data_IF_263772829801
#
_entry.id   IF_263772829801
#
_cell.length_a   1.000
_cell.length_b   1.000
_cell.length_c   1.000
_cell.angle_alpha   90.00
_cell.angle_beta   90.00
_cell.angle_gamma   90.00
#
_symmetry.space_group_name_H-M   'P 1'
#
loop_
_entity.id
_entity.type
_entity.pdbx_description
1 polymer ?
#
# COMPACT_ATOMS: atom_id res chain seq x y z
N UNK A 1 52.93 -23.29 -11.55
CA UNK A 1 52.60 -21.33 -11.43
C UNK A 1 52.21 -21.16 -12.95
N UNK A 2 50.88 -20.94 -12.94
CA UNK A 2 50.36 -19.95 -13.73
C UNK A 2 48.79 -19.99 -13.19
N UNK A 3 49.01 -18.80 -12.82
CA UNK A 3 47.40 -18.58 -12.22
C UNK A 3 47.35 -17.62 -13.51
N UNK A 4 45.47 -17.96 -13.88
CA UNK A 4 44.38 -17.24 -14.77
C UNK A 4 43.70 -16.79 -14.06
N UNK A 5 43.78 -15.03 -14.33
CA UNK A 5 42.99 -14.32 -13.45
C UNK A 5 41.83 -14.02 -14.65
N UNK A 6 39.96 -14.08 -14.34
CA UNK A 6 39.10 -13.82 -15.22
C UNK A 6 38.49 -12.68 -14.39
N UNK A 7 38.68 -11.51 -15.48
CA UNK A 7 38.00 -10.33 -14.98
C UNK A 7 36.73 -10.19 -15.78
N UNK A 8 35.88 -10.41 -14.71
CA UNK A 8 34.41 -10.27 -15.31
C UNK A 8 33.92 -8.82 -15.11
N UNK A 9 33.11 -8.29 -16.40
CA UNK A 9 32.68 -7.14 -16.57
C UNK A 9 31.51 -6.81 -16.26
N UNK A 10 30.99 -5.79 -15.33
CA UNK A 10 29.52 -5.87 -15.06
C UNK A 10 28.69 -5.46 -16.51
N UNK A 11 27.51 -6.13 -16.43
CA UNK A 11 26.73 -5.60 -17.74
C UNK A 11 25.42 -5.01 -17.18
N UNK A 12 26.25 -4.11 -17.70
CA UNK A 12 24.53 -2.83 -17.90
C UNK A 12 23.99 -3.31 -19.00
N UNK A 13 22.67 -3.24 -18.23
CA UNK A 13 20.89 -3.39 -19.21
C UNK A 13 20.68 -2.23 -19.21
N UNK A 14 20.84 -1.59 -20.56
CA UNK A 14 19.99 -0.33 -21.19
C UNK A 14 19.01 -0.57 -21.42
N UNK A 15 17.90 -0.15 -20.72
CA UNK A 15 16.38 -0.66 -21.05
C UNK A 15 16.12 1.07 -21.70
N UNK A 16 15.70 0.45 -23.27
CA UNK A 16 15.37 1.58 -23.68
C UNK A 16 13.88 1.45 -24.04
N UNK A 17 13.34 2.50 -23.54
CA UNK A 17 11.78 2.75 -23.22
C UNK A 17 11.62 4.13 -24.40
N UNK A 18 11.00 3.37 -25.65
CA UNK A 18 10.49 4.19 -26.70
C UNK A 18 8.87 4.48 -27.04
N UNK A 19 8.70 5.75 -25.74
CA UNK A 19 7.15 6.46 -25.91
C UNK A 19 6.99 7.43 -27.28
N UNK A 20 6.21 6.59 -28.25
CA UNK A 20 5.65 7.43 -29.14
C UNK A 20 4.62 8.21 -28.92
N UNK A 21 5.72 9.55 -29.48
CA UNK A 21 4.78 11.15 -29.29
C UNK A 21 3.87 11.45 -30.56
N UNK A 22 2.63 10.78 -30.54
CA UNK A 22 1.73 11.41 -30.96
C UNK A 22 1.70 13.06 -31.55
N UNK A 23 2.12 13.01 -32.64
CA UNK A 23 2.69 14.62 -33.33
C UNK A 23 0.97 14.82 -33.55
N UNK A 24 0.47 16.16 -32.91
CA UNK A 24 -0.59 17.22 -33.43
C UNK A 24 -0.20 17.90 -34.37
N UNK A 25 -0.77 17.55 -35.40
CA UNK A 25 -0.50 19.09 -36.33
C UNK A 25 -0.85 20.09 -35.88
N UNK A 26 -0.07 20.92 -36.12
CA UNK A 26 -0.84 22.79 -35.27
C UNK A 26 -1.09 23.54 -36.76
N UNK A 27 -1.94 24.32 -36.64
CA UNK A 27 -2.78 24.98 -37.66
C UNK A 27 -2.19 26.45 -37.79
N UNK A 28 -1.57 26.93 -38.76
CA UNK A 28 -1.27 28.59 -38.15
C UNK A 28 -2.43 29.46 -38.10
N UNK A 29 -3.12 29.85 -37.12
CA UNK A 29 -4.13 31.37 -36.94
C UNK A 29 -2.85 32.29 -36.32
N UNK A 30 -3.38 33.31 -37.18
CA UNK A 30 -2.74 34.73 -37.43
C UNK A 30 -2.97 35.60 -36.35
N UNK A 31 -1.41 35.96 -35.67
CA UNK A 31 -1.20 37.36 -34.77
C UNK A 31 -2.40 38.35 -34.61
N UNK A 32 -2.90 38.94 -34.00
CA UNK A 32 -3.47 39.96 -33.01
C UNK A 32 -3.46 40.04 -31.82
N UNK A 33 -2.44 41.24 -31.31
CA UNK A 33 -1.66 41.68 -30.26
C UNK A 33 -3.24 42.49 -29.08
N UNK A 34 -3.66 41.90 -28.38
CA UNK A 34 -3.78 42.56 -26.85
C UNK A 34 -3.49 42.38 -25.67
N UNK A 35 -2.75 43.49 -25.37
CA UNK A 35 -1.97 43.03 -23.68
C UNK A 35 -3.09 43.53 -22.47
N UNK A 36 -3.67 42.71 -21.40
CA UNK A 36 -3.88 42.52 -20.15
C UNK A 36 -4.08 41.59 -19.71
N UNK A 37 -3.16 40.81 -19.80
CA UNK A 37 -4.42 39.07 -18.77
C UNK A 37 -3.24 39.09 -17.23
N UNK A 38 -4.56 39.53 -16.60
CA UNK A 38 -4.03 39.53 -15.06
C UNK A 38 -3.47 37.75 -14.98
N UNK A 39 -2.40 37.57 -13.65
CA UNK A 39 -2.35 35.93 -13.81
C UNK A 39 -2.85 35.61 -13.72
N UNK A 40 -3.82 35.03 -14.49
CA UNK A 40 -4.49 34.06 -13.87
C UNK A 40 -4.12 32.81 -13.06
N UNK A 41 -4.35 32.68 -11.71
CA UNK A 41 -4.05 31.39 -10.96
C UNK A 41 -4.27 30.42 -11.70
N UNK A 42 -2.99 29.43 -11.84
CA UNK A 42 -2.86 27.93 -12.97
C UNK A 42 -4.24 27.74 -12.14
N UNK A 43 -5.22 26.71 -13.04
CA UNK A 43 -6.19 25.68 -12.03
C UNK A 43 -5.20 24.82 -11.59
N UNK A 44 -5.35 24.29 -10.32
CA UNK A 44 -4.41 23.09 -9.75
C UNK A 44 -4.48 21.89 -10.56
N UNK A 45 -4.62 21.47 -11.27
CA UNK A 45 -5.02 20.26 -11.91
C UNK A 45 -3.79 19.81 -13.24
N UNK A 46 -3.14 21.29 -13.63
CA UNK A 46 -1.82 20.92 -14.89
C UNK A 46 -0.49 21.46 -14.61
N UNK A 47 -0.63 20.87 -12.92
CA UNK A 47 0.77 21.18 -12.80
C UNK A 47 1.39 19.67 -13.59
N UNK A 48 2.87 20.55 -14.58
CA UNK A 48 3.69 19.42 -15.21
C UNK A 48 4.40 18.73 -13.75
N UNK A 49 3.92 17.04 -13.25
CA UNK A 49 4.94 16.27 -12.11
C UNK A 49 5.90 16.46 -13.10
N UNK A 50 7.39 17.39 -12.76
CA UNK A 50 8.74 16.87 -13.26
C UNK A 50 9.45 16.48 -12.67
N UNK A 51 9.05 14.99 -13.38
CA UNK A 51 9.73 14.21 -13.36
C UNK A 51 11.51 14.36 -13.40
N UNK A 52 12.43 14.15 -12.75
CA UNK A 52 13.84 14.15 -13.24
C UNK A 52 14.21 12.84 -12.62
N UNK A 53 15.10 12.02 -13.90
CA UNK A 53 16.13 11.13 -13.33
C UNK A 53 17.14 11.77 -13.18
N UNK A 54 17.88 11.37 -11.59
CA UNK A 54 18.88 11.39 -11.17
C UNK A 54 19.81 10.47 -11.61
N UNK A 55 21.23 10.81 -11.47
CA UNK A 55 22.27 9.19 -11.93
C UNK A 55 22.23 8.52 -10.69
N UNK A 56 21.32 8.22 -9.50
CA UNK A 56 21.18 7.62 -8.18
C UNK A 56 19.51 7.10 -7.99
N UNK A 57 18.52 7.96 -8.47
CA UNK A 57 16.97 7.67 -8.62
C UNK A 57 16.53 7.56 -10.05
N UNK A 58 15.63 6.82 -10.18
CA UNK A 58 14.42 6.77 -11.11
C UNK A 58 13.62 7.73 -11.51
N UNK A 59 13.40 8.44 -10.33
CA UNK A 59 12.30 9.02 -10.18
C UNK A 59 12.41 9.68 -9.03
N UNK A 60 12.37 11.22 -8.93
CA UNK A 60 12.59 12.59 -8.27
C UNK A 60 11.06 13.33 -8.24
N UNK A 61 11.05 13.37 -7.49
CA UNK A 61 9.89 14.40 -7.15
C UNK A 61 10.08 15.93 -6.99
N UNK A 62 10.43 15.96 -7.86
CA UNK A 62 10.52 17.78 -7.84
C UNK A 62 9.75 18.45 -6.93
N UNK A 63 9.68 18.71 -5.64
CA UNK A 63 8.37 19.46 -4.85
C UNK A 63 8.83 21.05 -4.89
N UNK A 64 8.17 21.93 -4.95
CA UNK A 64 8.26 23.21 -4.72
C UNK A 64 8.37 23.64 -3.07
N UNK A 65 9.12 24.72 -2.93
CA UNK A 65 9.25 24.81 -1.48
C UNK A 65 8.18 24.84 -0.84
N UNK A 66 6.87 25.19 -1.29
CA UNK A 66 5.25 25.08 -0.87
C UNK A 66 5.11 23.70 0.00
N UNK A 67 5.45 23.05 -1.54
CA UNK A 67 4.90 21.50 -1.24
C UNK A 67 5.98 20.82 -0.04
N UNK A 68 7.37 21.06 -0.04
CA UNK A 68 7.82 21.01 1.07
C UNK A 68 7.64 21.01 2.39
N UNK A 69 7.12 22.61 2.60
CA UNK A 69 6.51 23.39 4.19
C UNK A 69 5.63 22.38 4.72
N UNK A 70 5.03 22.05 3.17
CA UNK A 70 3.42 21.40 4.02
C UNK A 70 3.96 20.33 4.34
N UNK A 71 4.54 19.25 3.73
CA UNK A 71 5.22 17.77 3.81
C UNK A 71 5.79 17.86 5.07
N UNK A 72 6.55 18.58 5.49
CA UNK A 72 7.25 19.36 6.63
C UNK A 72 5.75 19.08 8.04
N UNK A 73 4.91 19.95 7.86
CA UNK A 73 3.97 20.11 8.62
C UNK A 73 3.12 19.05 8.67
N UNK A 74 2.49 18.17 7.74
CA UNK A 74 2.28 16.55 7.95
C UNK A 74 3.25 16.02 8.86
N UNK A 75 4.15 15.46 8.63
CA UNK A 75 5.25 15.28 8.77
C UNK A 75 5.33 14.80 10.67
N UNK A 76 5.26 16.84 11.13
CA UNK A 76 5.68 16.82 12.67
C UNK A 76 3.88 16.85 13.08
N UNK A 77 2.91 16.50 12.39
CA UNK A 77 2.12 16.34 12.77
C UNK A 77 1.43 15.04 13.16
N UNK A 78 2.29 14.43 12.36
CA UNK A 78 1.60 12.46 12.56
C UNK A 78 2.70 12.03 13.38
N UNK A 79 4.19 12.46 13.13
CA UNK A 79 5.23 11.93 14.38
C UNK A 79 4.65 12.32 16.07
N UNK A 80 3.63 13.19 16.23
CA UNK A 80 3.74 14.24 17.25
C UNK A 80 2.22 13.24 17.86
N UNK A 81 1.64 12.89 16.64
CA UNK A 81 0.59 11.34 17.61
C UNK A 81 1.14 10.40 18.07
N UNK A 82 0.71 10.27 19.37
CA UNK A 82 1.37 8.93 19.88
C UNK A 82 0.78 7.56 19.33
N UNK A 83 -0.22 7.37 18.25
CA UNK A 83 -0.47 6.59 17.66
C UNK A 83 0.58 6.28 16.29
N UNK A 84 1.06 7.10 16.31
CA UNK A 84 2.27 6.89 14.80
C UNK A 84 3.01 5.77 15.16
N UNK A 85 3.55 5.40 16.36
CA UNK A 85 4.33 4.64 17.04
C UNK A 85 3.82 3.16 17.62
N UNK A 86 4.06 1.90 17.55
CA UNK A 86 4.05 0.90 18.35
C UNK A 86 4.81 0.59 19.84
N UNK A 87 4.01 0.35 20.80
CA UNK A 87 5.30 0.55 22.01
C UNK A 87 5.41 -1.46 21.92
N UNK A 88 6.85 -2.13 22.80
CA UNK A 88 6.86 -2.77 23.12
C UNK A 88 5.94 -3.69 23.78
N UNK A 89 5.23 -3.48 24.67
CA UNK A 89 4.22 -3.99 25.55
C UNK A 89 2.66 -4.43 24.69
N UNK A 90 2.77 -3.94 23.80
CA UNK A 90 1.46 -3.48 22.68
C UNK A 90 2.03 -4.58 21.54
N UNK A 91 3.20 -4.51 21.32
CA UNK A 91 3.66 -6.05 20.49
C UNK A 91 3.45 -7.34 21.16
N UNK A 92 3.65 -7.04 22.70
CA UNK A 92 3.62 -8.67 22.67
C UNK A 92 1.86 -9.39 23.29
N UNK A 93 0.97 -7.79 23.59
CA UNK A 93 -0.56 -8.02 23.34
C UNK A 93 -0.69 -8.62 22.07
N UNK A 94 -0.26 -8.72 21.10
CA UNK A 94 -0.94 -8.94 19.63
C UNK A 94 0.24 -10.11 19.11
N UNK A 95 0.95 -10.48 20.60
CA UNK A 95 1.22 -12.15 19.81
C UNK A 95 0.31 -13.48 20.32
N UNK A 96 0.05 -14.39 19.37
CA UNK A 96 -0.74 -15.41 19.41
C UNK A 96 -0.08 -16.63 20.81
N UNK A 97 -0.74 -16.76 21.46
CA UNK A 97 -0.03 -18.24 22.29
C UNK A 97 -0.45 -19.32 21.07
N UNK A 98 0.15 -20.42 21.70
CA UNK A 98 -0.11 -21.84 20.62
C UNK A 98 -2.02 -22.08 20.46
N UNK A 99 -2.42 -22.00 21.95
CA UNK A 99 -3.63 -22.06 21.91
C UNK A 99 -4.81 -20.65 21.47
N UNK A 100 -4.59 -20.04 21.12
CA UNK A 100 -5.16 -18.97 20.92
C UNK A 100 -4.84 -18.94 18.77
N UNK A 101 -3.99 -19.77 18.64
CA UNK A 101 -3.68 -20.04 16.84
C UNK A 101 -4.38 -20.84 17.04
N UNK A 102 -4.87 -22.00 17.36
CA UNK A 102 -6.16 -23.28 17.32
C UNK A 102 -7.64 -22.41 16.48
N UNK A 103 -7.81 -21.20 18.03
CA UNK A 103 -9.12 -21.13 17.58
C UNK A 103 -9.71 -19.95 16.56
N UNK A 104 -8.05 -18.97 16.38
CA UNK A 104 -7.96 -18.42 15.02
C UNK A 104 -8.46 -18.52 13.66
N UNK A 105 -7.77 -19.90 13.95
CA UNK A 105 -7.97 -20.94 12.76
C UNK A 105 -9.49 -21.41 12.31
N UNK A 106 -10.73 -21.17 13.02
CA UNK A 106 -11.84 -21.14 12.84
C UNK A 106 -12.88 -20.16 12.00
N UNK A 107 -12.37 -19.79 11.38
CA UNK A 107 -12.96 -18.95 10.15
C UNK A 107 -13.66 -19.22 8.94
N UNK A 108 -14.95 -18.85 9.12
CA UNK A 108 -15.72 -20.02 8.31
C UNK A 108 -15.34 -19.72 6.74
N UNK A 109 -14.99 -18.43 6.31
CA UNK A 109 -14.43 -18.08 4.65
C UNK A 109 -13.75 -18.69 4.27
N UNK A 110 -12.03 -19.21 5.15
CA UNK A 110 -11.14 -19.60 5.17
C UNK A 110 -11.35 -21.23 4.97
N UNK A 111 -12.28 -21.83 5.28
CA UNK A 111 -13.13 -23.65 5.13
C UNK A 111 -13.24 -23.73 3.41
N UNK A 112 -13.55 -22.64 2.98
CA UNK A 112 -13.80 -22.48 1.17
C UNK A 112 -12.84 -22.69 0.53
N UNK A 113 -11.46 -21.70 0.96
CA UNK A 113 -10.28 -21.83 -0.06
C UNK A 113 -9.08 -22.90 0.49
N UNK A 114 -9.74 -23.63 1.59
CA UNK A 114 -8.42 -24.95 2.56
C UNK A 114 -8.34 -25.65 1.65
N UNK A 115 -9.44 -26.22 1.48
CA UNK A 115 -9.04 -27.99 0.22
C UNK A 115 -7.70 -27.73 -0.38
N UNK A 116 -7.16 -26.55 -1.03
CA UNK A 116 -6.64 -26.43 -2.09
C UNK A 116 -4.82 -26.74 -1.73
N UNK A 117 -4.63 -26.34 -0.74
CA UNK A 117 -2.97 -26.00 -0.16
C UNK A 117 -2.54 -27.00 1.06
N UNK A 118 -1.24 -27.75 0.14
CA UNK A 118 -0.45 -28.26 1.46
C UNK A 118 0.76 -28.08 0.70
N UNK A 119 1.99 -27.52 1.72
CA UNK A 119 3.80 -27.70 1.42
C UNK A 119 4.21 -26.32 2.31
N UNK A 120 5.52 -26.06 2.18
CA UNK A 120 6.48 -24.91 2.19
C UNK A 120 5.68 -23.87 1.64
N UNK A 121 4.71 -23.81 0.57
CA UNK A 121 3.68 -22.94 0.53
C UNK A 121 2.62 -22.13 1.43
N UNK A 122 2.63 -22.85 2.52
CA UNK A 122 2.02 -22.81 3.75
C UNK A 122 2.08 -21.67 4.59
N UNK A 123 3.75 -21.65 4.89
CA UNK A 123 4.22 -20.48 5.50
C UNK A 123 4.36 -18.93 5.12
N UNK A 124 4.01 -18.85 3.37
CA UNK A 124 3.73 -17.44 3.41
C UNK A 124 2.33 -17.44 3.11
N UNK A 125 1.40 -18.47 2.56
CA UNK A 125 -0.25 -18.43 3.08
C UNK A 125 -0.47 -18.00 4.65
N UNK A 126 0.10 -18.87 5.71
CA UNK A 126 -0.27 -18.60 7.12
C UNK A 126 0.63 -17.22 7.39
N UNK A 127 1.37 -16.49 6.80
CA UNK A 127 2.04 -15.48 7.27
C UNK A 127 1.06 -14.09 6.43
N UNK A 128 0.28 -14.62 5.00
CA UNK A 128 -0.64 -13.48 4.50
C UNK A 128 -2.09 -13.86 5.32
N UNK A 129 -2.18 -14.89 5.90
CA UNK A 129 -3.81 -14.73 6.66
C UNK A 129 -3.67 -14.06 7.85
N UNK A 130 -2.45 -13.73 8.25
CA UNK A 130 -2.90 -12.64 9.27
C UNK A 130 -3.11 -11.27 8.51
N UNK A 131 -3.04 -10.77 7.25
CA UNK A 131 -3.33 -10.18 6.41
C UNK A 131 -4.48 -10.07 5.95
N UNK A 132 -5.60 -11.23 5.92
CA UNK A 132 -6.81 -11.13 5.12
C UNK A 132 -7.82 -10.25 5.65
N UNK A 133 -8.02 -10.23 7.49
CA UNK A 133 -8.60 -9.85 8.40
C UNK A 133 -8.75 -8.42 7.78
N UNK A 134 -7.44 -7.31 8.01
CA UNK A 134 -7.10 -6.37 7.83
C UNK A 134 -8.13 -6.03 6.78
N UNK A 135 -7.89 -6.43 5.34
CA UNK A 135 -8.33 -6.26 4.16
C UNK A 135 -10.03 -6.58 3.82
N UNK A 136 -10.47 -7.51 4.52
CA UNK A 136 -11.80 -7.53 4.92
C UNK A 136 -13.18 -6.94 5.80
N UNK A 137 -11.83 -5.86 6.41
CA UNK A 137 -12.66 -5.02 7.59
C UNK A 137 -12.68 -3.52 6.72
N UNK A 138 -14.24 -3.68 5.38
CA UNK A 138 -14.62 -2.88 4.97
C UNK A 138 -15.26 -0.91 5.74
N UNK A 139 -15.67 -1.65 7.13
CA UNK A 139 -15.91 -0.57 8.27
C UNK A 139 -15.09 0.50 8.50
N UNK A 140 -13.84 -0.25 8.70
CA UNK A 140 -12.71 0.51 9.28
C UNK A 140 -12.13 1.42 8.06
N UNK A 141 -12.09 0.89 6.95
CA UNK A 141 -11.42 1.18 5.77
C UNK A 141 -12.29 2.98 5.29
N UNK A 142 -13.41 2.25 5.34
CA UNK A 142 -14.48 3.11 4.75
C UNK A 142 -14.29 4.50 5.79
N UNK A 143 -14.70 3.99 7.21
CA UNK A 143 -14.92 4.85 8.28
C UNK A 143 -13.90 6.00 8.72
N UNK A 144 -12.47 5.17 8.67
CA UNK A 144 -11.36 5.89 9.09
C UNK A 144 -10.49 6.15 8.18
N UNK A 145 -10.41 5.84 6.55
CA UNK A 145 -9.65 6.04 5.74
C UNK A 145 -10.58 6.96 4.51
N UNK A 146 -11.92 6.87 3.99
CA UNK A 146 -12.71 7.25 3.66
C UNK A 146 -12.33 6.25 1.73
N UNK A 147 -11.52 4.84 2.30
CA UNK A 147 -11.97 3.83 1.28
C UNK A 147 -12.70 2.89 1.37
N UNK A 148 -13.87 3.35 0.54
CA UNK A 148 -15.36 2.87 0.28
C UNK A 148 -14.89 1.07 -0.05
N UNK A 149 -16.47 0.41 0.30
CA UNK A 149 -16.41 -0.68 -0.15
C UNK A 149 -15.89 -1.81 -1.84
N UNK A 150 -16.81 -0.84 -2.40
CA UNK A 150 -16.91 -0.88 -3.90
C UNK A 150 -15.48 -0.43 -4.57
N UNK A 151 -14.57 0.75 -3.80
CA UNK A 151 -12.87 1.55 -4.12
C UNK A 151 -12.25 -0.20 -4.47
N UNK A 152 -12.40 -1.06 -5.02
CA UNK A 152 -11.73 -2.02 -5.30
C UNK A 152 -10.03 -1.79 -5.17
N UNK A 153 -9.73 -0.39 -6.13
CA UNK A 153 -7.54 -0.71 -6.15
C UNK A 153 -7.37 0.06 -4.77
N UNK A 154 -8.06 1.03 -4.32
CA UNK A 154 -8.15 1.73 -3.44
C UNK A 154 -7.67 0.74 -1.76
N UNK A 155 -8.77 -0.04 -1.93
CA UNK A 155 -8.74 -2.07 -0.50
C UNK A 155 -7.44 -2.90 -1.14
N UNK A 156 -6.88 -2.48 -2.51
CA UNK A 156 -5.64 -3.44 -2.65
C UNK A 156 -4.55 -2.72 -2.27
N UNK A 157 -4.71 -1.15 -2.63
CA UNK A 157 -3.34 -0.29 -1.74
C UNK A 157 -3.09 -0.39 -0.04
N UNK A 158 -4.29 -0.83 0.03
CA UNK A 158 -4.61 -0.83 1.89
C UNK A 158 -3.97 -1.86 2.10
N UNK A 159 -4.20 -3.29 1.37
CA UNK A 159 -3.95 -4.86 1.42
C UNK A 159 -2.42 -4.85 1.41
N UNK A 160 -1.95 -4.10 0.40
CA UNK A 160 -0.65 -4.03 0.34
C UNK A 160 0.35 -2.90 1.11
N UNK A 161 -0.28 -1.99 1.65
CA UNK A 161 0.27 -1.62 3.30
C UNK A 161 0.88 -2.89 3.84
N UNK A 162 0.06 -3.79 3.89
CA UNK A 162 0.31 -4.77 5.40
C UNK A 162 1.20 -5.53 4.73
N UNK A 163 1.65 -6.36 3.41
CA UNK A 163 1.96 -6.87 2.50
C UNK A 163 3.80 -6.44 2.54
N UNK A 164 3.45 -4.64 2.30
CA UNK A 164 4.72 -4.54 2.42
C UNK A 164 5.46 -3.88 3.67
N UNK A 165 4.58 -3.78 4.46
CA UNK A 165 5.05 -3.66 6.18
C UNK A 165 5.62 -5.44 6.62
N UNK A 166 5.11 -6.29 6.13
CA UNK A 166 5.52 -7.71 6.73
C UNK A 166 7.05 -8.01 5.61
N UNK A 167 6.96 -7.56 4.63
CA UNK A 167 8.01 -7.48 3.52
C UNK A 167 9.56 -6.78 4.02
N UNK A 168 9.25 -5.77 4.57
CA UNK A 168 10.15 -4.70 5.45
C UNK A 168 10.41 -5.93 6.62
N UNK A 169 9.88 -6.57 7.45
CA UNK A 169 10.25 -7.54 8.48
C UNK A 169 10.60 -8.59 8.04
N UNK A 170 10.51 -9.09 7.22
CA UNK A 170 10.98 -10.37 6.66
C UNK A 170 12.33 -10.26 5.91
N UNK A 171 12.45 -9.10 5.40
CA UNK A 171 13.84 -8.56 4.70
C UNK A 171 15.11 -8.17 6.00
N UNK A 172 14.50 -7.72 7.09
CA UNK A 172 15.52 -7.31 7.93
C UNK A 172 16.17 -8.33 9.06
N UNK A 173 14.87 -9.65 8.63
CA UNK A 173 14.85 -11.12 9.40
C UNK A 173 16.14 -11.74 8.59
N UNK A 174 16.02 -11.57 7.41
CA UNK A 174 16.84 -12.76 6.52
C UNK A 174 15.83 -13.69 6.13
N UNK A 175 14.76 -13.51 6.46
CA UNK A 175 13.89 -14.14 5.73
C UNK A 175 13.40 -14.46 4.74
N UNK A 176 14.26 -14.36 3.36
CA UNK A 176 14.16 -14.26 2.14
C UNK A 176 13.27 -15.32 1.08
N UNK A 177 12.76 -16.74 1.53
CA UNK A 177 12.26 -17.92 1.16
C UNK A 177 10.82 -17.22 1.61
N UNK A 178 10.68 -16.64 2.73
CA UNK A 178 9.30 -16.56 3.24
C UNK A 178 8.57 -15.19 2.65
N UNK A 179 9.69 -14.35 2.55
CA UNK A 179 8.98 -13.70 1.31
C UNK A 179 8.68 -13.41 -0.11
N UNK A 180 9.43 -14.04 -0.33
CA UNK A 180 8.95 -14.56 -2.38
C UNK A 180 7.24 -15.35 -2.02
N UNK A 181 7.71 -16.32 -0.85
CA UNK A 181 5.95 -17.02 -0.21
C UNK A 181 5.42 -16.24 -0.08
N UNK A 182 5.06 -14.93 0.86
CA UNK A 182 4.29 -13.92 1.29
C UNK A 182 3.92 -13.21 0.06
N UNK A 183 4.33 -12.89 -0.85
CA UNK A 183 4.37 -12.46 -2.65
C UNK A 183 3.37 -13.35 -3.15
N UNK A 184 3.92 -15.23 -3.52
CA UNK A 184 3.34 -15.67 -4.38
C UNK A 184 1.40 -15.95 -3.61
N UNK A 185 1.21 -15.81 -2.19
CA UNK A 185 -0.17 -16.27 -1.70
C UNK A 185 -0.71 -14.90 -1.82
N UNK A 186 -0.31 -13.41 -2.09
CA UNK A 186 -1.20 -12.28 -2.20
C UNK A 186 -1.90 -12.73 -3.78
N UNK A 187 -0.82 -12.94 -4.85
CA UNK A 187 -1.07 -13.04 -6.12
C UNK A 187 -2.38 -14.04 -6.55
N UNK A 188 -1.72 -15.75 -5.50
CA UNK A 188 -2.76 -16.53 -5.70
C UNK A 188 -4.57 -14.89 -4.81
N UNK A 189 -4.08 -15.01 -4.21
CA UNK A 189 -5.42 -14.09 -3.87
C UNK A 189 -6.28 -13.30 -4.53
N UNK A 190 -5.33 -12.27 -5.21
CA UNK A 190 -5.94 -11.30 -5.85
C UNK A 190 -6.29 -12.17 -7.42
N UNK A 191 -5.86 -13.24 -7.84
CA UNK A 191 -6.46 -13.60 -8.47
C UNK A 191 -7.84 -14.83 -8.52
N UNK A 192 -8.04 -15.03 -7.02
CA UNK A 192 -9.23 -15.52 -6.85
C UNK A 192 -10.19 -14.45 -6.44
N UNK A 193 -9.81 -13.06 -5.96
CA UNK A 193 -10.72 -12.45 -6.09
C UNK A 193 -11.15 -11.78 -7.61
N UNK A 194 -10.25 -11.51 -8.25
CA UNK A 194 -10.45 -10.92 -9.85
C UNK A 194 -11.65 -12.08 -10.46
N UNK A 195 -11.32 -13.68 -9.92
CA UNK A 195 -12.30 -14.60 -10.90
C UNK A 195 -13.83 -14.31 -9.96
N UNK A 196 -13.60 -14.14 -8.91
CA UNK A 196 -14.87 -13.47 -8.16
C UNK A 196 -15.82 -12.73 -8.67
N UNK A 197 -15.22 -11.12 -8.35
CA UNK A 197 -15.59 -10.27 -9.22
C UNK A 197 -16.04 -10.58 -10.47
N UNK A 198 -15.59 -11.29 -11.62
CA UNK A 198 -15.45 -11.94 -12.88
C UNK A 198 -17.04 -12.86 -13.12
N UNK A 199 -16.91 -13.34 -11.89
CA UNK A 199 -18.14 -14.93 -11.84
C UNK A 199 -19.50 -13.84 -11.41
N UNK A 200 -19.95 -13.05 -10.36
CA UNK A 200 -20.87 -12.88 -10.00
C UNK A 200 -21.93 -11.91 -11.09
N UNK A 201 -21.72 -11.69 -12.38
CA UNK A 201 -22.45 -11.06 -13.51
C UNK A 201 -22.90 -11.77 -14.11
N UNK A 202 -22.12 -13.11 -14.08
CA UNK A 202 -22.90 -14.02 -15.43
C UNK A 202 -23.87 -14.61 -15.09
N UNK A 203 -24.45 -14.90 -13.73
CA UNK A 203 -25.47 -15.71 -13.34
C UNK A 203 -26.79 -14.73 -13.46
N UNK A 204 -27.63 -14.17 -14.20
CA UNK A 204 -29.27 -13.90 -13.88
C UNK A 204 -29.60 -12.60 -13.58
N UNK A 205 -28.84 -11.93 -13.87
CA UNK A 205 -29.32 -10.38 -13.99
C UNK A 205 -30.46 -10.26 -15.21
N UNK A 206 -31.63 -9.70 -14.92
CA UNK A 206 -32.72 -9.67 -15.95
C UNK A 206 -32.03 -8.44 -16.62
N UNK A 207 -32.24 -8.22 -18.12
CA UNK A 207 -31.81 -7.04 -19.29
C UNK A 207 -32.89 -5.70 -18.23
N UNK A 208 -32.85 -5.13 -17.80
CA UNK A 208 -33.75 -3.83 -17.99
C UNK A 208 -33.74 -3.16 -16.68
N UNK A 209 -32.75 -2.59 -16.34
CA UNK A 209 -32.75 -1.42 -14.96
C UNK A 209 -32.07 -0.33 -15.12
N UNK A 210 -31.35 0.14 -16.49
CA UNK A 210 -30.83 1.59 -16.69
C UNK A 210 -29.97 2.07 -15.55
N UNK A 211 -29.49 1.02 -14.46
CA UNK A 211 -28.93 1.83 -13.54
C UNK A 211 -27.14 1.33 -14.18
N UNK A 212 -26.59 1.95 -14.60
CA UNK A 212 -25.19 1.40 -14.75
C UNK A 212 -24.14 1.09 -13.37
N UNK A 213 -24.25 0.03 -13.01
CA UNK A 213 -23.11 -0.55 -11.90
C UNK A 213 -21.99 -0.67 -12.38
N UNK A 214 -21.07 -0.41 -11.70
CA UNK A 214 -19.45 -0.15 -12.58
C UNK A 214 -18.83 -1.64 -13.04
N UNK A 215 -18.87 -1.39 -14.40
CA UNK A 215 -17.17 -1.06 -14.89
C UNK A 215 -16.33 -2.30 -14.70
N UNK A 216 -15.82 -3.14 -13.88
CA UNK A 216 -15.27 -4.14 -13.27
C UNK A 216 -15.42 -5.31 -13.89
N UNK A 217 -16.54 -5.63 -15.39
CA UNK A 217 -16.22 -7.32 -15.69
C UNK A 217 -14.86 -7.72 -16.29
N UNK A 218 -14.17 -8.39 -15.26
CA UNK A 218 -13.07 -8.94 -15.90
C UNK A 218 -13.27 -10.41 -15.93
N UNK A 219 -13.52 -10.83 -17.65
CA UNK A 219 -13.58 -11.54 -17.98
C UNK A 219 -12.65 -12.66 -18.02
N UNK A 220 -12.65 -14.32 -17.26
CA UNK A 220 -11.26 -14.96 -16.79
C UNK A 220 -10.30 -15.11 -17.74
N UNK A 221 -10.50 -15.03 -19.03
CA UNK A 221 -9.24 -15.00 -19.85
C UNK A 221 -8.34 -13.39 -20.38
N UNK A 222 -9.12 -12.51 -19.09
CA UNK A 222 -8.56 -11.11 -18.90
C UNK A 222 -7.85 -11.14 -17.76
N UNK A 223 -8.23 -12.60 -16.92
CA UNK A 223 -7.95 -12.30 -15.36
C UNK A 223 -6.11 -12.28 -15.16
N UNK A 224 -5.40 -12.96 -16.11
CA UNK A 224 -3.66 -12.98 -16.48
C UNK A 224 -3.32 -11.67 -16.88
N UNK A 225 -4.06 -10.78 -17.62
CA UNK A 225 -3.58 -9.78 -18.24
C UNK A 225 -4.00 -8.13 -16.41
N UNK A 226 -5.17 -8.96 -16.35
CA UNK A 226 -5.56 -7.48 -15.06
C UNK A 226 -4.46 -7.70 -14.00
N UNK A 227 -3.99 -9.19 -13.36
CA UNK A 227 -3.61 -9.52 -12.74
C UNK A 227 -1.81 -9.22 -12.84
N UNK A 228 -1.24 -9.16 -14.32
CA UNK A 228 -0.02 -8.76 -14.57
C UNK A 228 0.39 -7.32 -14.13
N UNK A 229 -0.93 -6.14 -14.64
CA UNK A 229 -1.23 -4.95 -14.13
C UNK A 229 -1.27 -4.60 -13.07
N UNK A 230 -1.88 -5.44 -12.14
CA UNK A 230 -2.00 -5.67 -10.73
C UNK A 230 -0.38 -5.16 -9.87
N UNK A 231 0.57 -6.34 -10.74
CA UNK A 231 1.71 -7.04 -10.23
C UNK A 231 2.62 -5.40 -10.38
N UNK A 232 2.66 -4.79 -11.33
CA UNK A 232 3.37 -3.80 -11.93
C UNK A 232 2.63 -2.56 -11.04
N UNK A 233 1.39 -2.47 -10.99
CA UNK A 233 1.39 -1.33 -10.07
C UNK A 233 1.78 -1.33 -8.81
N UNK A 234 1.27 -2.53 -8.10
CA UNK A 234 1.73 -2.65 -6.50
C UNK A 234 3.08 -2.83 -6.52
N UNK A 235 4.04 -3.09 -7.35
CA UNK A 235 5.36 -2.84 -7.16
C UNK A 235 6.16 -1.56 -7.30
N UNK A 236 5.49 -0.36 -8.27
CA UNK A 236 5.21 0.54 -7.87
C UNK A 236 4.70 1.34 -6.69
N UNK A 237 3.92 1.34 -6.57
CA UNK A 237 3.43 1.50 -5.21
C UNK A 237 4.50 1.13 -4.11
N UNK A 238 4.93 -0.10 -3.82
CA UNK A 238 5.94 -0.78 -2.47
C UNK A 238 7.34 0.06 -2.77
N UNK A 239 8.01 0.19 -4.15
CA UNK A 239 8.82 1.08 -3.99
C UNK A 239 8.96 2.47 -3.96
N UNK A 240 7.77 3.39 -4.21
CA UNK A 240 7.31 3.91 -3.81
C UNK A 240 7.12 3.99 -2.57
N UNK A 241 6.75 3.47 -1.37
CA UNK A 241 6.78 3.19 0.17
C UNK A 241 8.26 3.33 0.45
N UNK A 242 8.61 2.51 -0.59
CA UNK A 242 10.39 2.24 0.55
C UNK A 242 11.07 3.53 0.36
N UNK A 243 10.95 4.39 -1.08
CA UNK A 243 11.69 5.69 -1.29
C UNK A 243 11.26 6.87 0.18
N UNK A 244 9.67 6.72 0.41
CA UNK A 244 9.37 7.51 1.72
C UNK A 244 10.03 7.71 2.75
N UNK A 245 10.87 6.28 3.07
CA UNK A 245 11.75 5.96 4.35
C UNK A 245 13.00 5.74 3.84
N UNK A 246 14.11 6.28 2.22
CA UNK A 246 15.93 6.45 2.33
C UNK A 246 16.24 7.26 2.96
N UNK A 247 15.66 8.65 3.50
CA UNK A 247 15.86 9.70 4.20
C UNK A 247 15.30 9.88 5.11
N UNK A 248 15.43 9.18 6.13
CA UNK A 248 15.23 9.38 7.49
C UNK A 248 15.47 11.37 8.17
N UNK A 249 16.32 11.65 7.59
CA UNK A 249 16.91 13.27 7.84
C UNK A 249 15.84 14.05 7.54
N UNK A 250 15.12 13.58 6.46
CA UNK A 250 14.21 14.33 5.70
C UNK A 250 12.56 14.27 6.87
N UNK A 251 11.34 14.38 5.94
CA UNK A 251 10.04 14.24 6.21
C UNK A 251 9.41 12.54 5.88
N UNK A 252 10.08 11.74 6.43
CA UNK A 252 9.33 10.39 5.75
C UNK A 252 7.79 10.24 5.86
N UNK A 253 7.21 10.59 7.26
CA UNK A 253 5.34 10.65 7.67
C UNK A 253 4.89 11.45 6.48
N UNK A 254 5.93 12.89 6.33
CA UNK A 254 5.08 13.85 5.13
C UNK A 254 5.29 13.16 3.48
N UNK A 255 6.53 12.71 3.54
CA UNK A 255 6.96 12.01 2.01
C UNK A 255 5.62 10.36 1.77
N UNK A 256 5.73 9.46 2.88
CA UNK A 256 4.67 8.69 3.20
C UNK A 256 3.03 9.36 2.69
N UNK A 257 2.88 10.70 3.37
CA UNK A 257 1.50 11.20 3.17
C UNK A 257 1.66 11.24 1.43
N UNK A 258 2.33 11.89 1.35
CA UNK A 258 1.97 12.72 -0.42
C UNK A 258 1.48 11.13 -1.44
N UNK A 259 2.36 10.19 -1.39
CA UNK A 259 2.71 8.87 -1.79
C UNK A 259 1.29 8.29 -2.07
N UNK A 260 0.63 8.17 -0.78
CA UNK A 260 -0.66 7.55 -0.38
C UNK A 260 -2.04 8.34 -0.74
N UNK A 261 -1.41 10.04 -0.98
CA UNK A 261 -2.27 11.15 -1.35
C UNK A 261 -2.07 10.46 -3.13
N UNK A 262 -1.46 10.51 -3.58
CA UNK A 262 -1.24 10.16 -5.30
C UNK A 262 -1.73 8.94 -5.85
N UNK A 263 -1.56 7.86 -4.55
CA UNK A 263 -1.96 6.21 -5.02
C UNK A 263 -3.42 5.99 -4.88
N UNK A 264 -3.55 6.70 -3.61
CA UNK A 264 -4.90 5.72 -2.73
C UNK A 264 -5.79 7.26 -2.89
N UNK A 265 -5.36 8.34 -3.49
CA UNK A 265 -6.63 9.09 -3.40
C UNK A 265 -6.65 9.94 -4.58
N UNK A 266 -5.32 9.22 -5.44
CA UNK A 266 -5.65 9.67 -7.21
C UNK A 266 -5.22 10.99 -7.39
N UNK A 267 -4.04 11.65 -6.47
CA UNK A 267 -4.07 13.04 -6.35
C UNK A 267 -5.44 13.97 -6.09
N UNK A 268 -6.22 13.35 -5.97
CA UNK A 268 -7.32 14.83 -5.95
C UNK A 268 -7.43 16.04 -4.69
N UNK A 269 -7.20 16.98 -5.43
CA UNK A 269 -6.77 17.92 -4.89
C UNK A 269 -7.42 17.92 -3.34
N UNK A 270 -9.11 17.94 -2.94
CA UNK A 270 -10.21 18.10 -2.10
C UNK A 270 -9.53 16.66 -1.08
N UNK A 271 -8.66 15.88 -1.00
CA UNK A 271 -8.21 15.05 -0.15
C UNK A 271 -6.63 15.25 0.03
N UNK A 272 -6.15 15.87 -0.51
CA UNK A 272 -4.77 16.63 0.15
C UNK A 272 -4.29 16.86 1.00
N UNK A 273 -5.41 17.42 2.34
CA UNK A 273 -5.12 17.59 3.08
C UNK A 273 -6.19 17.01 4.43
N UNK A 274 -7.05 16.11 4.07
CA UNK A 274 -7.90 15.72 4.69
C UNK A 274 -7.92 14.49 5.89
N UNK A 275 -8.60 14.54 7.00
CA UNK A 275 -7.87 13.73 7.92
C UNK A 275 -8.38 12.19 7.81
N UNK A 276 -8.55 12.21 6.86
CA UNK A 276 -8.37 10.29 6.12
C UNK A 276 -7.52 9.75 5.60
N UNK A 277 -6.61 11.40 5.20
CA UNK A 277 -5.12 10.35 4.46
C UNK A 277 -4.21 10.92 5.66
N UNK A 278 -4.53 11.38 6.66
CA UNK A 278 -3.66 11.52 8.02
C UNK A 278 -3.75 10.80 8.52
N UNK A 279 -5.41 9.87 9.06
CA UNK A 279 -5.38 8.69 9.59
C UNK A 279 -4.58 7.73 8.69
N UNK A 280 -4.70 7.46 7.30
CA UNK A 280 -3.99 6.14 6.67
C UNK A 280 -2.76 6.46 7.19
N UNK A 281 -1.99 7.53 6.71
CA UNK A 281 -0.38 7.78 6.68
C UNK A 281 -0.22 6.92 8.33
N UNK A 282 -0.68 7.60 9.39
CA UNK A 282 -0.57 7.31 10.87
C UNK A 282 -1.04 5.71 10.84
N UNK A 283 -1.60 5.47 10.20
CA UNK A 283 -1.39 4.04 10.18
C UNK A 283 -0.72 3.38 9.92
N UNK A 284 -0.35 3.31 8.56
CA UNK A 284 0.82 2.92 7.62
C UNK A 284 2.31 2.99 8.41
N UNK A 285 2.39 4.01 8.99
CA UNK A 285 3.74 4.16 10.15
C UNK A 285 3.72 3.23 10.85
N UNK A 286 2.55 3.15 11.94
CA UNK A 286 2.41 2.34 13.12
C UNK A 286 2.64 0.85 12.13
N UNK A 287 1.72 0.00 11.43
CA UNK A 287 1.80 -1.08 10.75
C UNK A 287 2.75 -1.28 10.76
N UNK A 288 3.53 -0.68 10.03
CA UNK A 288 5.43 -0.81 9.72
C UNK A 288 6.01 -1.02 10.87
N UNK A 289 5.57 0.14 11.79
CA UNK A 289 6.64 0.17 13.02
C UNK A 289 6.26 -1.35 14.07
N UNK A 290 5.18 -1.70 14.19
CA UNK A 290 4.93 -2.97 14.49
C UNK A 290 5.20 -4.38 13.80
N UNK A 291 5.11 -4.09 12.38
CA UNK A 291 5.65 -5.30 11.63
C UNK A 291 7.63 -5.52 11.86
N UNK A 292 8.31 -4.47 11.69
CA UNK A 292 9.35 -4.37 11.71
C UNK A 292 9.92 -4.89 13.88
N UNK A 293 8.98 -4.98 14.96
CA UNK A 293 9.16 -5.05 16.00
C UNK A 293 8.72 -6.26 16.09
N UNK A 294 8.41 -6.96 15.16
CA UNK A 294 7.89 -8.71 15.51
C UNK A 294 9.17 -9.54 15.77
N UNK A 295 8.94 -10.78 16.67
CA UNK A 295 9.87 -11.29 16.85
C UNK A 295 10.07 -12.53 15.74
N UNK A 296 11.13 -12.99 15.07
CA UNK A 296 11.38 -14.01 14.02
C UNK A 296 10.47 -15.27 13.98
N UNK A 297 10.81 -15.64 15.13
CA UNK A 297 9.67 -16.42 15.12
C UNK A 297 8.13 -16.56 15.13
N UNK A 298 7.44 -15.45 16.00
CA UNK A 298 6.00 -14.68 15.10
C UNK A 298 5.97 -14.60 14.30
N UNK A 299 6.88 -14.16 12.84
CA UNK A 299 7.19 -13.98 11.59
C UNK A 299 7.01 -15.19 11.08
N UNK A 300 7.82 -16.02 10.82
CA UNK A 300 8.03 -17.63 10.41
C UNK A 300 6.79 -18.10 10.70
N UNK A 301 5.95 -18.47 11.94
CA UNK A 301 4.90 -18.78 12.51
C UNK A 301 3.48 -18.41 12.22
N UNK A 302 3.36 -16.76 11.78
CA UNK A 302 2.39 -16.00 11.30
C UNK A 302 1.41 -16.07 12.73
N UNK A 303 2.22 -15.60 13.68
CA UNK A 303 1.69 -16.21 15.16
C UNK A 303 1.25 -14.74 15.94
N UNK A 304 0.61 -13.66 15.28
CA UNK A 304 0.44 -12.35 15.59
C UNK A 304 -1.02 -11.95 15.34
N UNK A 305 -1.35 -11.39 15.53
CA UNK A 305 -2.57 -10.37 15.12
C UNK A 305 -2.21 -8.70 14.79
N UNK A 306 -3.05 -7.83 14.16
CA UNK A 306 -2.55 -6.63 13.72
C UNK A 306 -3.09 -5.96 15.55
N UNK A 307 -2.51 -4.95 15.52
CA UNK A 307 -2.87 -3.82 16.72
C UNK A 307 -4.35 -3.30 16.36
N UNK A 308 -5.04 -3.30 17.35
CA UNK A 308 -6.36 -2.10 16.81
C UNK A 308 -6.28 -1.00 16.22
N UNK A 309 -7.06 -0.69 15.41
CA UNK A 309 -7.67 0.99 15.22
C UNK A 309 -8.46 0.82 15.27
N UNK A 310 -9.00 2.80 15.63
CA UNK A 310 -7.84 3.05 16.40
C UNK A 310 -7.53 2.51 17.62
N UNK A 311 -6.16 2.90 18.53
CA UNK A 311 -5.68 2.35 19.11
C UNK A 311 -6.57 2.54 20.25
N UNK A 312 -7.17 1.87 21.42
CA UNK A 312 -7.89 1.72 22.58
C UNK A 312 -7.44 2.83 23.07
N UNK A 313 -7.49 3.51 23.77
CA UNK A 313 -7.17 4.37 24.93
C UNK A 313 -7.35 3.31 26.22
N UNK A 314 -5.98 3.15 26.77
CA UNK A 314 -5.81 1.74 27.66
C UNK A 314 -6.34 3.38 29.00
N UNK A 315 -7.89 2.03 29.37
CA UNK A 315 -8.57 2.94 30.24
C UNK A 315 -7.32 2.91 31.55
N UNK A 316 -6.80 3.89 31.58
CA UNK A 316 -5.86 4.08 33.17
C UNK A 316 -6.59 3.35 34.36
N UNK A 317 -6.54 2.13 34.78
CA UNK A 317 -7.07 1.63 36.10
C UNK A 317 -6.59 2.56 36.73
N UNK A 318 -7.58 3.63 37.24
CA UNK A 318 -7.42 4.43 38.73
C UNK A 318 -7.97 3.38 39.40
N UNK A 319 -7.58 2.13 39.86
CA UNK A 319 -7.38 1.57 41.26
C UNK A 319 -7.17 2.75 42.38
N UNK A 320 -7.92 3.65 42.45
CA UNK A 320 -8.30 4.43 43.95
C UNK A 320 -8.47 3.11 44.68
N UNK A 321 -7.46 2.86 45.35
CA UNK A 321 -7.17 2.40 46.86
C UNK A 321 -8.32 3.39 47.56
N UNK A 322 -9.54 2.48 47.97
CA UNK A 322 -10.17 3.33 48.89
C UNK A 322 -9.41 3.04 50.33
N UNK A 323 -9.05 3.68 50.98
CA UNK A 323 -8.57 3.49 52.39
C UNK A 323 -9.58 3.48 53.38
N UNK A 324 -9.45 2.27 53.96
CA UNK A 324 -9.84 1.78 54.98
C UNK A 324 -10.02 2.17 56.62
#
# INVERSE_FOLDING_TARGET
>A
MVRGSSEDAPRTLRYQSTCNRVSSTVDPETCTRDDSRRPTVPNGGDRPFIWRTTKDRFIDFCLSPEEEARLKVFHERIIASPWSSVKVDEVAECLLTQGDREKAVQIPLLQRIRSFWRGLEEAGRRLFRTVIPCYEDTMLTAECFGIGEEDFNSRIYFLLVHVWSLHCALQRAGLETLKIKLWDALWDFLTNILIKEGASHTQDAPPNDGISHGDLQVSEFKVPAVLREQQFTSLGFCVSLDEAFEDETAFPAGQLAHRLWVTVFEAKEKRRDCPELIALTTYTMRVRSFALKLPREALVAGAFRWPAWPPVKSSTSSQASDPQ
#
